data_IF_337305354036
#
_entry.id   IF_337305354036
#
_cell.length_a   1.000
_cell.length_b   1.000
_cell.length_c   1.000
_cell.angle_alpha   90.00
_cell.angle_beta   90.00
_cell.angle_gamma   90.00
#
_symmetry.space_group_name_H-M   'P 1'
#
loop_
_entity.id
_entity.type
_entity.pdbx_description
1 polymer ?
#
# COMPACT_ATOMS: atom_id res chain seq x y z
N UNK A 1 -13.19 -12.40 63.50
CA UNK A 1 -13.45 -12.73 61.95
C UNK A 1 -12.86 -11.45 61.05
N UNK A 2 -11.41 -11.56 60.59
CA UNK A 2 -10.56 -10.75 59.44
C UNK A 2 -11.35 -10.64 58.06
N UNK A 3 -11.73 -9.57 58.01
CA UNK A 3 -11.89 -9.21 56.60
C UNK A 3 -11.01 -8.70 55.66
N UNK A 4 -10.03 -9.23 54.86
CA UNK A 4 -9.07 -8.61 54.06
C UNK A 4 -9.56 -7.58 53.35
N UNK A 5 -9.00 -6.30 53.19
CA UNK A 5 -9.28 -5.25 52.08
C UNK A 5 -8.13 -5.55 50.97
N UNK A 6 -8.87 -5.89 49.63
CA UNK A 6 -7.66 -5.86 48.46
C UNK A 6 -7.33 -4.36 48.26
N UNK A 7 -5.92 -4.52 47.47
CA UNK A 7 -5.29 -2.94 47.34
C UNK A 7 -5.86 -2.82 46.13
N UNK A 8 -6.16 -1.05 45.76
CA UNK A 8 -6.46 -0.93 44.80
C UNK A 8 -5.49 -0.69 43.70
N UNK A 9 -6.05 -0.74 42.19
CA UNK A 9 -4.97 -0.51 41.21
C UNK A 9 -3.83 1.08 41.44
N UNK A 10 -2.83 0.72 41.55
CA UNK A 10 -2.05 2.16 40.88
C UNK A 10 -1.94 2.38 39.73
N UNK A 11 -2.12 3.71 39.36
CA UNK A 11 -1.87 4.62 38.00
C UNK A 11 -0.43 4.52 37.42
N UNK A 12 -0.15 3.62 36.26
CA UNK A 12 0.84 3.72 34.92
C UNK A 12 1.91 4.69 35.68
N UNK A 13 3.08 3.43 35.86
CA UNK A 13 4.53 3.56 35.79
C UNK A 13 5.15 4.35 35.28
N UNK A 14 5.47 5.66 34.51
CA UNK A 14 6.30 5.76 33.89
C UNK A 14 7.44 5.07 33.43
N UNK A 15 7.32 4.94 31.88
CA UNK A 15 8.29 3.78 31.34
C UNK A 15 9.80 4.93 31.81
N UNK A 16 10.41 4.64 32.47
CA UNK A 16 11.75 5.26 32.74
C UNK A 16 12.49 4.91 31.03
N UNK A 17 12.59 5.63 30.00
CA UNK A 17 13.50 5.74 29.14
C UNK A 17 15.08 5.48 30.04
N UNK A 18 15.66 4.23 29.29
CA UNK A 18 16.95 3.88 29.38
C UNK A 18 18.17 4.49 28.53
N UNK A 19 18.64 5.61 28.98
CA UNK A 19 19.55 6.33 28.07
C UNK A 19 20.45 5.60 28.29
N UNK A 20 21.17 4.71 27.59
CA UNK A 20 21.95 4.34 26.74
C UNK A 20 22.96 4.65 26.27
N UNK A 21 23.88 5.45 26.46
CA UNK A 21 25.30 6.10 26.25
C UNK A 21 26.16 5.21 25.47
N UNK A 22 26.22 5.26 24.44
CA UNK A 22 27.11 4.44 23.32
C UNK A 22 28.26 5.86 22.83
N UNK A 23 29.46 5.72 23.82
CA UNK A 23 30.49 6.37 23.30
C UNK A 23 30.90 5.95 22.02
N UNK A 24 31.07 6.50 20.89
CA UNK A 24 32.41 6.63 19.75
C UNK A 24 31.77 6.13 18.47
N UNK A 25 31.16 7.08 17.69
CA UNK A 25 31.26 6.84 16.36
C UNK A 25 31.08 8.42 15.30
N UNK A 26 31.87 9.13 16.08
CA UNK A 26 32.03 10.75 15.07
C UNK A 26 33.68 9.71 14.45
N UNK A 27 33.67 9.61 13.34
CA UNK A 27 35.02 9.33 12.23
C UNK A 27 34.77 8.58 10.93
N UNK A 28 33.17 8.55 10.58
CA UNK A 28 33.26 8.22 9.07
C UNK A 28 33.05 9.27 8.57
N UNK A 29 32.96 9.99 7.85
CA UNK A 29 33.07 11.09 7.01
C UNK A 29 34.10 11.79 6.28
N UNK A 30 34.49 11.31 5.22
CA UNK A 30 35.13 11.81 3.69
C UNK A 30 34.20 12.53 2.98
N UNK A 31 34.44 13.52 2.95
CA UNK A 31 33.59 14.50 1.93
C UNK A 31 33.71 14.37 0.35
N UNK A 32 32.89 14.15 -0.04
CA UNK A 32 32.94 13.24 -1.88
C UNK A 32 32.46 15.04 -2.22
N UNK A 33 32.90 15.77 -2.81
CA UNK A 33 32.37 16.34 -4.16
C UNK A 33 31.88 15.71 -5.16
N UNK A 34 31.30 15.49 -6.24
CA UNK A 34 30.91 15.68 -7.68
C UNK A 34 30.02 14.54 -7.89
N UNK A 35 28.63 15.25 -8.50
CA UNK A 35 27.91 14.58 -9.06
C UNK A 35 28.87 14.29 -10.72
N UNK A 36 28.04 13.65 -12.12
CA UNK A 36 27.35 12.39 -11.48
C UNK A 36 28.25 11.71 -13.04
N UNK A 37 27.69 10.41 -13.22
CA UNK A 37 28.04 10.02 -14.33
C UNK A 37 27.19 8.69 -14.50
N UNK A 38 25.94 8.36 -15.07
CA UNK A 38 24.86 7.70 -15.53
C UNK A 38 25.47 7.29 -16.88
N UNK A 39 25.62 5.76 -16.74
CA UNK A 39 25.32 4.61 -18.15
C UNK A 39 25.40 3.18 -17.26
N UNK A 40 24.01 2.65 -17.42
CA UNK A 40 23.69 1.24 -18.32
C UNK A 40 24.54 0.41 -18.28
N UNK A 41 24.14 -0.51 -16.77
CA UNK A 41 24.26 -2.21 -17.92
C UNK A 41 23.42 -2.92 -16.96
N UNK A 42 22.63 -3.69 -17.70
CA UNK A 42 21.33 -4.46 -17.11
C UNK A 42 21.84 -5.62 -17.12
N UNK A 43 22.68 -6.55 -16.04
CA UNK A 43 22.64 -8.21 -16.31
C UNK A 43 21.79 -8.49 -15.44
N UNK A 44 20.72 -9.35 -16.33
CA UNK A 44 19.52 -10.00 -15.60
C UNK A 44 20.15 -11.08 -14.85
N UNK A 45 19.99 -11.50 -13.31
CA UNK A 45 20.24 -12.08 -12.30
C UNK A 45 19.23 -12.15 -11.71
N UNK A 46 18.63 -13.47 -11.25
CA UNK A 46 16.82 -13.48 -10.72
C UNK A 46 16.60 -13.24 -9.60
N UNK A 47 15.50 -12.44 -9.49
CA UNK A 47 14.91 -11.65 -8.12
C UNK A 47 13.85 -12.81 -7.24
N UNK A 48 14.50 -13.85 -6.98
CA UNK A 48 13.66 -14.73 -6.41
C UNK A 48 13.96 -13.89 -4.99
N UNK A 49 12.50 -13.55 -4.56
CA UNK A 49 12.47 -12.59 -3.49
C UNK A 49 10.57 -12.52 -3.47
N UNK A 50 10.17 -13.54 -2.74
CA UNK A 50 8.22 -14.45 -3.02
C UNK A 50 7.62 -13.71 -4.18
N UNK A 51 7.70 -14.15 -5.13
CA UNK A 51 6.68 -14.47 -6.18
C UNK A 51 5.75 -15.93 -5.44
N UNK A 52 4.53 -14.80 -5.23
CA UNK A 52 3.46 -16.40 -5.50
C UNK A 52 3.19 -16.90 -6.25
N UNK A 53 3.10 -18.03 -6.22
CA UNK A 53 3.27 -18.85 -7.51
C UNK A 53 2.03 -18.38 -8.35
N UNK A 54 2.32 -17.96 -9.61
CA UNK A 54 1.10 -17.62 -10.85
C UNK A 54 -0.51 -18.47 -10.38
N UNK A 55 -0.30 -19.46 -9.97
CA UNK A 55 -1.37 -20.15 -9.94
C UNK A 55 -2.44 -19.80 -8.13
N UNK A 56 -1.53 -19.27 -7.16
CA UNK A 56 -1.52 -18.40 -6.32
C UNK A 56 -2.74 -17.40 -6.51
N UNK A 57 -1.96 -16.67 -7.27
CA UNK A 57 -2.31 -15.45 -7.65
C UNK A 57 -3.50 -15.32 -8.60
N UNK A 58 -3.82 -15.94 -9.19
CA UNK A 58 -4.99 -16.74 -10.35
C UNK A 58 -5.77 -17.24 -9.46
N UNK A 59 -5.84 -17.88 -7.87
CA UNK A 59 -7.01 -18.27 -7.22
C UNK A 59 -7.52 -17.19 -6.42
N UNK A 60 -6.30 -16.23 -5.82
CA UNK A 60 -6.91 -15.31 -5.11
C UNK A 60 -7.47 -14.34 -6.41
N UNK A 61 -7.34 -13.68 -7.54
CA UNK A 61 -8.14 -13.25 -8.41
C UNK A 61 -9.50 -13.60 -8.74
N UNK A 62 -9.80 -15.16 -9.03
CA UNK A 62 -10.47 -15.74 -9.10
C UNK A 62 -11.87 -15.42 -7.76
N UNK A 63 -11.15 -16.23 -6.44
CA UNK A 63 -11.99 -15.29 -5.37
C UNK A 63 -12.42 -14.01 -5.31
N UNK A 64 -11.61 -13.43 -5.79
CA UNK A 64 -12.71 -11.74 -5.58
C UNK A 64 -13.12 -11.82 -6.93
N UNK A 65 -13.18 -12.53 -7.95
CA UNK A 65 -14.12 -12.14 -9.05
C UNK A 65 -15.35 -12.96 -8.54
N UNK A 66 -15.35 -13.94 -7.50
CA UNK A 66 -16.53 -14.63 -7.32
C UNK A 66 -17.30 -14.32 -6.19
N UNK A 67 -16.40 -13.45 -5.18
CA UNK A 67 -16.95 -12.26 -4.48
C UNK A 67 -17.81 -11.24 -4.85
N UNK A 68 -17.18 -10.43 -5.95
CA UNK A 68 -18.13 -9.67 -6.56
C UNK A 68 -19.33 -9.85 -7.15
N UNK A 69 -19.35 -11.05 -7.78
CA UNK A 69 -20.60 -11.73 -8.81
C UNK A 69 -21.40 -12.07 -7.45
N UNK A 70 -21.56 -12.47 -6.41
CA UNK A 70 -21.63 -12.79 -4.93
C UNK A 70 -23.12 -11.56 -4.42
N UNK A 71 -21.83 -10.20 -4.73
CA UNK A 71 -22.10 -8.95 -3.72
C UNK A 71 -23.39 -8.33 -5.05
N UNK A 72 -22.99 -8.36 -6.23
CA UNK A 72 -24.09 -7.67 -7.60
C UNK A 72 -25.15 -8.96 -6.90
N UNK A 73 -25.09 -10.22 -6.70
CA UNK A 73 -26.44 -10.96 -7.03
C UNK A 73 -27.27 -10.71 -5.91
N UNK A 74 -26.59 -10.23 -4.78
CA UNK A 74 -27.06 -9.85 -3.40
C UNK A 74 -27.87 -8.95 -3.21
N UNK A 75 -26.86 -7.71 -4.56
CA UNK A 75 -28.06 -6.22 -4.02
C UNK A 75 -28.62 -6.44 -5.62
N UNK A 76 -29.03 -7.30 -6.29
CA UNK A 76 -30.11 -7.28 -7.25
C UNK A 76 -31.30 -7.95 -6.19
N UNK A 77 -31.21 -9.41 -5.68
CA UNK A 77 -32.04 -9.10 -4.49
C UNK A 77 -32.76 -8.03 -3.64
N UNK A 78 -32.10 -7.71 -3.03
CA UNK A 78 -32.15 -6.58 -1.87
C UNK A 78 -33.00 -5.73 -2.41
N UNK A 79 -32.47 -4.96 -3.98
CA UNK A 79 -33.51 -3.97 -5.16
C UNK A 79 -34.92 -5.06 -5.65
N UNK A 80 -34.87 -5.81 -5.79
CA UNK A 80 -36.03 -6.70 -5.76
C UNK A 80 -36.61 -6.85 -5.08
N UNK A 81 -36.76 -7.18 -3.71
CA UNK A 81 -37.33 -7.30 -2.24
C UNK A 81 -37.71 -5.33 -2.08
N UNK A 82 -37.09 -4.82 -2.09
CA UNK A 82 -37.77 -3.07 -2.06
C UNK A 82 -38.44 -2.67 -3.32
N UNK A 83 -38.35 -3.08 -4.67
CA UNK A 83 -39.07 -3.08 -5.13
C UNK A 83 -40.57 -3.82 -5.06
N UNK A 84 -40.53 -4.94 -4.74
CA UNK A 84 -42.06 -5.83 -3.86
C UNK A 84 -42.50 -4.77 -2.61
N UNK A 85 -41.70 -4.42 -1.84
CA UNK A 85 -42.46 -3.84 -0.70
C UNK A 85 -42.48 -2.45 -1.27
N UNK A 86 -42.46 -1.44 -2.10
CA UNK A 86 -43.30 -0.14 -2.50
C UNK A 86 -44.24 -1.00 -3.19
N UNK A 87 -44.15 -2.19 -4.02
CA UNK A 87 -45.80 -2.03 -4.78
C UNK A 87 -46.26 -2.06 -3.33
N UNK A 88 -45.96 -2.94 -2.71
CA UNK A 88 -47.43 -3.32 -1.85
C UNK A 88 -47.60 -2.54 -0.93
N UNK A 89 -46.81 -0.99 -0.28
CA UNK A 89 -47.04 -0.07 0.42
C UNK A 89 -48.15 0.87 -0.99
N UNK A 90 -47.41 0.95 -2.28
CA UNK A 90 -48.70 1.20 -2.85
C UNK A 90 -49.78 0.92 -3.11
N UNK A 91 -50.27 -0.64 -2.68
CA UNK A 91 -51.44 -1.66 -3.00
C UNK A 91 -52.09 -0.83 -1.60
N UNK A 92 -51.58 -0.98 -1.02
CA UNK A 92 -52.01 -0.82 0.82
C UNK A 92 -52.62 1.11 1.00
N UNK A 93 -51.77 1.64 0.39
CA UNK A 93 -52.44 2.84 0.11
C UNK A 93 -53.66 3.50 -0.50
N UNK A 94 -53.67 2.62 -1.95
CA UNK A 94 -54.94 2.80 -2.43
C UNK A 94 -55.93 2.37 -1.83
N UNK A 95 -55.76 1.01 -0.81
CA UNK A 95 -57.04 0.34 -0.33
C UNK A 95 -57.45 1.40 0.95
N UNK A 96 -56.08 1.85 1.58
CA UNK A 96 -57.02 3.23 2.59
C UNK A 96 -57.64 4.16 1.78
N UNK A 97 -56.73 4.74 1.12
CA UNK A 97 -57.87 5.47 0.40
C UNK A 97 -59.37 5.26 -0.11
N UNK A 98 -59.51 3.80 -0.73
CA UNK A 98 -60.41 3.95 -0.56
C UNK A 98 -61.74 3.27 0.42
N UNK A 99 -61.16 3.21 1.44
CA UNK A 99 -61.47 2.94 2.55
C UNK A 99 -61.98 4.06 3.39
N UNK A 100 -61.24 5.06 3.22
CA UNK A 100 -61.66 6.72 4.08
C UNK A 100 -62.59 7.26 2.93
N UNK A 101 -62.69 7.12 1.82
CA UNK A 101 -64.25 7.15 0.45
C UNK A 101 -65.02 6.05 0.98
N UNK A 102 -65.20 5.35 1.77
CA UNK A 102 -66.42 4.61 1.96
C UNK A 102 -66.87 4.97 3.46
N UNK A 103 -66.14 5.18 4.46
CA UNK A 103 -66.14 5.60 5.46
C UNK A 103 -66.70 6.96 5.68
N UNK A 104 -66.78 7.64 4.76
CA UNK A 104 -67.61 8.86 4.26
C UNK A 104 -68.54 9.13 4.36
N UNK A 105 -69.54 8.25 3.23
CA UNK A 105 -70.57 7.95 2.95
C UNK A 105 -71.85 7.16 3.74
N UNK A 106 -71.33 6.56 5.51
CA UNK A 106 -72.22 6.23 5.79
C UNK A 106 -73.27 7.12 6.67
N UNK A 107 -72.60 8.33 7.17
CA UNK A 107 -73.22 9.34 8.04
C UNK A 107 -73.93 10.30 7.45
N UNK A 108 -74.77 10.15 5.53
CA UNK A 108 -75.63 11.02 5.25
C UNK A 108 -76.51 10.37 4.76
N UNK A 109 -77.90 10.12 6.00
CA UNK A 109 -79.36 9.19 5.45
C UNK A 109 -80.08 9.67 6.42
N UNK A 110 -80.41 10.50 7.38
CA UNK A 110 -81.26 11.32 8.03
C UNK A 110 -81.66 12.47 7.83
N UNK A 111 -82.35 13.07 6.81
CA UNK A 111 -82.88 14.08 6.88
C UNK A 111 -84.46 14.34 7.54
N UNK A 112 -84.28 14.91 8.97
CA UNK A 112 -85.51 15.03 9.46
C UNK A 112 -85.02 16.73 9.38
N UNK A 113 -86.69 17.55 9.04
CA UNK A 113 -87.24 19.18 8.81
C UNK A 113 -87.08 19.48 9.96
N UNK A 114 -86.91 21.18 9.23
CA UNK A 114 -86.43 21.80 10.35
C UNK A 114 -88.22 22.61 10.63
N UNK A 115 -88.52 22.63 12.01
CA UNK A 115 -89.12 23.39 12.98
C UNK A 115 -88.79 24.84 13.39
N UNK A 116 -90.44 25.79 13.27
CA UNK A 116 -89.26 27.37 12.96
C UNK A 116 -89.27 27.72 15.16
N UNK A 117 -88.66 28.12 15.43
CA UNK A 117 -87.86 29.65 15.77
C UNK A 117 -89.07 29.58 17.63
N UNK A 118 -88.54 30.88 18.55
CA UNK A 118 -87.17 31.13 19.13
C UNK A 118 -87.34 31.36 20.55
N UNK A 119 -86.59 30.98 21.39
CA UNK A 119 -86.24 32.01 22.80
C UNK A 119 -84.90 32.37 22.81
N UNK A 120 -84.96 33.71 22.91
CA UNK A 120 -83.96 34.33 23.71
C UNK A 120 -83.74 34.08 25.12
N UNK A 121 -82.78 33.84 26.03
CA UNK A 121 -82.54 33.99 26.67
C UNK A 121 -81.02 35.01 26.52
N UNK A 122 -80.56 36.16 26.92
CA UNK A 122 -79.68 36.76 26.96
C UNK A 122 -78.95 36.41 28.53
N UNK A 123 -78.02 35.94 29.04
CA UNK A 123 -77.63 36.23 30.73
C UNK A 123 -76.04 35.89 30.10
N UNK A 124 -75.52 36.85 30.67
CA UNK A 124 -74.15 38.02 30.79
C UNK A 124 -72.49 36.67 30.85
N UNK A 125 -71.76 37.08 30.11
CA UNK A 125 -70.43 36.06 30.18
C UNK A 125 -69.90 35.86 31.61
N UNK A 126 -69.71 34.73 31.77
CA UNK A 126 -69.37 33.88 32.95
C UNK A 126 -68.03 32.87 33.00
N UNK A 127 -67.12 33.63 33.18
CA UNK A 127 -65.31 33.29 33.03
C UNK A 127 -65.14 31.83 33.26
N UNK A 128 -64.41 31.29 31.94
CA UNK A 128 -63.93 30.03 31.98
C UNK A 128 -62.34 29.83 32.19
N UNK A 129 -61.98 31.15 33.65
CA UNK A 129 -60.85 31.02 34.03
C UNK A 129 -59.68 30.96 34.13
N UNK A 130 -59.97 29.81 34.92
CA UNK A 130 -59.21 29.00 35.91
C UNK A 130 -58.20 27.71 35.20
N UNK A 131 -59.48 26.22 33.93
CA UNK A 131 -58.96 26.10 33.35
C UNK A 131 -58.12 26.19 32.32
N UNK A 132 -58.33 27.48 31.58
CA UNK A 132 -57.87 28.04 30.11
C UNK A 132 -56.63 28.37 31.13
N UNK A 133 -56.26 28.79 32.24
CA UNK A 133 -55.34 29.43 32.54
C UNK A 133 -54.09 28.35 32.81
N UNK A 134 -54.55 27.21 33.38
CA UNK A 134 -54.08 26.20 33.70
C UNK A 134 -52.98 25.85 32.32
N UNK A 135 -54.48 25.31 31.60
CA UNK A 135 -53.82 24.96 30.27
C UNK A 135 -52.78 25.23 29.69
N UNK A 136 -52.80 27.20 29.56
CA UNK A 136 -51.85 27.99 28.92
C UNK A 136 -50.55 28.13 29.72
N UNK A 137 -50.61 27.61 31.49
CA UNK A 137 -49.33 27.64 32.20
C UNK A 137 -48.29 26.20 31.55
N UNK A 138 -49.55 24.85 31.62
CA UNK A 138 -48.94 23.88 31.36
C UNK A 138 -47.97 23.51 29.40
N UNK A 139 -48.52 24.35 28.97
CA UNK A 139 -48.28 24.42 27.35
C UNK A 139 -46.88 25.56 27.42
N UNK A 140 -47.13 26.32 27.79
CA UNK A 140 -45.94 27.47 28.28
C UNK A 140 -44.87 26.67 28.68
N UNK A 141 -45.04 25.76 29.83
CA UNK A 141 -44.12 24.78 30.70
C UNK A 141 -43.92 23.77 29.80
N UNK A 142 -44.21 23.12 28.95
CA UNK A 142 -44.10 22.18 27.78
C UNK A 142 -43.41 22.97 26.60
N UNK A 143 -43.75 24.32 26.00
CA UNK A 143 -42.42 24.82 25.06
C UNK A 143 -41.40 25.15 25.59
N UNK A 144 -41.39 25.33 27.24
CA UNK A 144 -39.89 26.29 27.51
C UNK A 144 -39.25 24.78 27.79
N UNK A 145 -39.88 23.64 28.19
CA UNK A 145 -38.94 22.23 28.45
C UNK A 145 -38.89 22.26 27.33
N UNK A 146 -39.63 21.69 25.86
CA UNK A 146 -39.12 21.72 24.75
C UNK A 146 -38.17 22.61 24.37
N UNK A 147 -37.92 23.41 24.20
CA UNK A 147 -36.98 24.44 24.14
C UNK A 147 -35.61 24.49 24.55
N UNK A 148 -35.47 24.27 26.15
CA UNK A 148 -34.03 24.17 26.86
C UNK A 148 -33.45 22.47 26.13
N UNK A 149 -34.47 21.64 26.35
CA UNK A 149 -34.38 20.15 25.81
C UNK A 149 -33.38 20.47 24.20
N UNK A 150 -33.90 21.06 23.41
CA UNK A 150 -33.46 21.46 22.13
C UNK A 150 -32.01 22.34 21.82
N UNK A 151 -31.66 23.05 23.25
CA UNK A 151 -30.81 23.99 23.08
C UNK A 151 -29.79 22.98 23.45
N UNK A 152 -30.13 22.03 24.47
CA UNK A 152 -29.52 20.87 25.24
C UNK A 152 -28.79 20.06 23.94
N UNK A 153 -29.20 19.57 22.90
CA UNK A 153 -29.15 18.85 21.88
C UNK A 153 -28.17 19.50 21.06
N UNK A 154 -28.51 20.62 20.64
CA UNK A 154 -27.85 21.38 19.88
C UNK A 154 -26.21 21.80 20.36
N UNK A 155 -26.35 21.95 21.66
CA UNK A 155 -24.78 21.89 22.39
C UNK A 155 -24.20 20.43 22.32
N UNK A 156 -24.58 19.82 22.58
CA UNK A 156 -24.07 18.49 22.72
C UNK A 156 -23.49 17.86 21.18
N UNK A 157 -24.43 18.22 19.93
CA UNK A 157 -24.55 17.96 18.45
C UNK A 157 -23.15 18.77 18.15
N UNK A 158 -23.09 19.98 18.61
CA UNK A 158 -21.84 21.03 18.58
C UNK A 158 -20.74 20.64 19.16
N UNK A 159 -20.98 20.06 20.00
CA UNK A 159 -19.74 19.25 20.87
C UNK A 159 -18.91 18.25 20.67
N UNK A 160 -19.93 17.26 20.14
CA UNK A 160 -19.59 16.14 19.52
C UNK A 160 -19.00 16.39 17.77
N UNK A 161 -19.67 17.58 17.13
CA UNK A 161 -18.89 17.80 16.02
C UNK A 161 -17.04 18.63 15.98
N UNK A 162 -16.94 19.25 16.89
CA UNK A 162 -15.84 19.84 17.25
C UNK A 162 -15.09 18.96 17.36
N UNK A 163 -15.28 17.77 18.64
CA UNK A 163 -14.50 16.50 18.58
C UNK A 163 -14.16 15.52 17.52
N UNK A 164 -15.50 15.32 16.92
CA UNK A 164 -14.76 14.82 15.45
C UNK A 164 -14.01 15.28 14.30
N UNK A 165 -14.12 16.58 14.76
CA UNK A 165 -12.88 17.11 13.66
C UNK A 165 -11.76 17.48 14.24
N UNK A 166 -11.62 17.53 15.67
CA UNK A 166 -10.52 17.08 16.15
C UNK A 166 -9.69 15.89 15.66
N UNK A 167 -10.67 14.81 15.72
CA UNK A 167 -9.99 13.96 15.52
C UNK A 167 -9.88 13.16 14.24
N UNK A 168 -10.54 13.75 13.19
CA UNK A 168 -9.92 13.81 11.86
C UNK A 168 -8.84 14.70 11.85
N UNK A 169 -8.82 15.54 12.08
CA UNK A 169 -7.23 16.37 12.20
C UNK A 169 -6.06 15.50 12.79
N UNK A 170 -6.03 15.02 13.70
CA UNK A 170 -5.19 14.21 14.13
C UNK A 170 -5.36 13.08 13.64
N UNK A 171 -5.77 12.46 13.09
CA UNK A 171 -6.18 10.83 11.87
C UNK A 171 -5.09 11.80 10.35
N UNK A 172 -5.35 12.87 9.92
CA UNK A 172 -4.71 13.43 9.16
C UNK A 172 -2.82 13.99 8.89
N UNK A 173 -3.22 14.41 10.26
CA UNK A 173 -1.89 14.84 10.69
C UNK A 173 -0.77 13.69 10.60
N UNK A 174 -1.42 12.37 11.64
CA UNK A 174 -0.76 11.02 11.49
C UNK A 174 -0.24 10.58 10.41
N UNK A 175 -1.43 10.40 9.79
CA UNK A 175 -0.93 9.57 8.42
C UNK A 175 0.17 10.25 7.43
N UNK A 176 -0.19 12.17 7.12
CA UNK A 176 1.10 12.48 7.37
C UNK A 176 2.15 12.10 7.61
N UNK A 177 2.18 12.25 8.92
CA UNK A 177 3.90 11.87 9.66
C UNK A 177 3.79 10.10 9.14
N UNK A 178 3.28 9.37 9.27
CA UNK A 178 3.16 7.91 8.60
C UNK A 178 3.84 7.85 7.12
N UNK A 179 3.24 8.77 6.16
CA UNK A 179 3.73 8.80 4.59
C UNK A 179 5.24 9.54 4.65
N UNK A 180 5.44 10.41 5.48
CA UNK A 180 6.79 10.85 5.87
C UNK A 180 7.79 9.55 6.40
N UNK A 181 7.36 8.72 7.29
CA UNK A 181 8.24 7.89 8.03
C UNK A 181 8.74 7.26 6.94
N UNK A 182 7.86 6.38 5.90
CA UNK A 182 7.72 5.60 5.05
C UNK A 182 8.80 5.91 3.89
N UNK A 183 8.49 7.56 3.28
CA UNK A 183 9.35 7.89 2.41
C UNK A 183 11.04 8.09 3.49
N UNK A 184 11.39 7.90 4.22
CA UNK A 184 12.70 7.80 5.12
C UNK A 184 12.97 6.53 4.96
N UNK A 185 11.95 5.42 5.31
CA UNK A 185 12.35 4.27 5.10
C UNK A 185 12.72 3.46 4.02
N UNK A 186 12.02 4.09 2.79
CA UNK A 186 12.47 3.48 1.58
C UNK A 186 14.13 4.27 0.88
N UNK A 187 14.61 5.57 0.88
CA UNK A 187 15.35 6.14 1.30
C UNK A 187 16.65 5.40 1.86
N UNK A 188 16.05 4.83 3.29
CA UNK A 188 17.68 3.72 3.57
C UNK A 188 17.26 2.78 2.95
N UNK A 189 16.23 1.64 2.83
CA UNK A 189 16.44 0.80 1.67
C UNK A 189 17.24 1.09 0.52
N UNK A 190 17.15 1.93 0.17
CA UNK A 190 18.09 2.26 -1.41
C UNK A 190 19.39 2.37 -0.76
N UNK A 191 19.72 2.80 0.47
CA UNK A 191 20.93 3.65 0.90
C UNK A 191 21.63 2.19 1.33
N UNK A 192 20.85 1.02 1.76
CA UNK A 192 21.37 -0.24 2.03
C UNK A 192 21.68 -0.84 1.43
N UNK A 193 20.84 -1.02 -0.25
CA UNK A 193 20.86 -1.67 -1.34
C UNK A 193 22.32 -1.13 -2.02
N UNK A 194 22.54 0.14 -1.96
CA UNK A 194 24.00 0.81 -2.28
C UNK A 194 25.17 0.37 -1.73
N UNK A 195 25.14 0.40 -0.36
CA UNK A 195 26.43 -0.26 0.73
C UNK A 195 26.55 -1.63 0.35
N UNK A 196 25.37 -2.39 0.05
CA UNK A 196 25.56 -3.75 -0.48
C UNK A 196 26.38 -4.20 -1.35
N UNK A 197 26.04 -3.55 -2.59
CA UNK A 197 26.34 -3.48 -3.88
C UNK A 197 27.87 -2.86 -3.89
N UNK A 198 28.31 -1.69 -3.61
CA UNK A 198 29.54 -1.18 -3.20
C UNK A 198 30.53 -2.81 -2.24
N UNK A 199 29.86 -3.04 -1.52
CA UNK A 199 30.83 -4.15 -0.42
C UNK A 199 30.93 -5.53 -1.14
N UNK A 200 30.02 -5.56 -1.99
CA UNK A 200 30.20 -6.64 -2.99
C UNK A 200 31.46 -6.68 -4.27
N UNK A 201 31.58 -5.55 -4.53
CA UNK A 201 32.12 -4.84 -5.69
C UNK A 201 33.74 -4.94 -4.95
N UNK A 202 33.91 -4.46 -3.83
CA UNK A 202 35.19 -4.87 -3.18
C UNK A 202 35.75 -5.93 -2.37
N UNK A 203 34.63 -6.51 -2.41
CA UNK A 203 35.26 -7.71 -2.29
C UNK A 203 35.70 -8.44 -3.23
N UNK A 204 34.98 -8.46 -4.40
CA UNK A 204 35.69 -8.99 -5.88
C UNK A 204 36.91 -8.15 -5.86
N UNK A 205 37.21 -6.93 -6.05
CA UNK A 205 38.79 -6.47 -5.68
C UNK A 205 39.76 -7.18 -4.80
N UNK A 206 38.94 -7.05 -3.68
CA UNK A 206 39.99 -8.07 -2.76
C UNK A 206 40.52 -9.44 -3.51
N UNK A 207 39.58 -9.92 -3.58
CA UNK A 207 39.74 -11.61 -4.08
C UNK A 207 40.80 -11.77 -5.32
N UNK A 208 40.56 -10.28 -6.51
CA UNK A 208 41.13 -10.05 -7.73
C UNK A 208 42.71 -9.89 -7.18
N UNK A 209 43.12 -9.11 -6.35
CA UNK A 209 44.03 -8.24 -5.10
C UNK A 209 45.15 -9.96 -4.64
N UNK A 210 44.37 -10.85 -4.27
CA UNK A 210 44.37 -12.12 -3.48
C UNK A 210 45.09 -13.07 -4.08
N UNK A 211 44.56 -13.00 -5.40
CA UNK A 211 44.87 -14.31 -6.41
C UNK A 211 46.37 -13.67 -7.26
N UNK A 212 46.36 -12.48 -7.35
CA UNK A 212 47.64 -11.65 -8.06
C UNK A 212 48.71 -11.56 -7.10
N UNK A 213 48.54 -11.95 -5.63
CA UNK A 213 49.64 -11.92 -4.41
C UNK A 213 49.87 -13.37 -4.47
N UNK A 214 48.98 -13.99 -4.75
CA UNK A 214 49.29 -15.75 -4.43
C UNK A 214 50.49 -15.96 -5.59
N UNK A 215 50.05 -15.47 -6.74
CA UNK A 215 50.72 -16.10 -7.78
C UNK A 215 52.35 -15.61 -7.96
N UNK A 216 52.11 -14.12 -7.21
CA UNK A 216 53.54 -13.53 -7.30
C UNK A 216 54.19 -14.09 -6.47
N UNK A 217 53.41 -14.58 -5.16
CA UNK A 217 54.41 -15.02 -3.78
C UNK A 217 55.03 -16.70 -4.48
N UNK A 218 54.01 -17.40 -5.19
CA UNK A 218 54.31 -18.69 -5.62
C UNK A 218 55.39 -18.68 -6.99
N UNK A 219 55.70 -17.38 -7.41
CA UNK A 219 56.70 -17.08 -8.64
C UNK A 219 58.33 -17.22 -7.47
N UNK A 220 58.08 -16.09 -6.75
CA UNK A 220 59.35 -15.75 -5.74
C UNK A 220 59.56 -17.85 -5.19
N UNK A 221 58.98 -18.04 -4.77
CA UNK A 221 58.66 -18.82 -3.98
C UNK A 221 59.94 -20.21 -5.10
N UNK A 222 59.31 -20.10 -6.40
CA UNK A 222 59.66 -21.45 -7.25
C UNK A 222 61.47 -20.82 -7.73
N UNK A 223 61.26 -19.49 -7.47
CA UNK A 223 63.00 -19.03 -8.00
C UNK A 223 63.92 -19.02 -6.60
N UNK A 224 63.37 -18.43 -5.59
CA UNK A 224 64.26 -19.41 -4.13
C UNK A 224 64.58 -20.35 -4.72
N UNK A 225 63.94 -21.12 -4.54
CA UNK A 225 64.06 -22.89 -4.86
C UNK A 225 64.69 -23.38 -5.95
N UNK A 226 65.24 -22.68 -7.18
CA UNK A 226 65.90 -23.14 -8.22
C UNK A 226 67.45 -22.22 -7.76
N UNK A 227 67.43 -20.96 -7.11
CA UNK A 227 69.10 -20.59 -6.35
C UNK A 227 69.41 -21.30 -5.36
N UNK A 228 69.03 -22.13 -4.56
CA UNK A 228 69.47 -22.42 -3.33
C UNK A 228 69.88 -24.06 -3.29
N UNK A 229 71.63 -24.04 -2.83
CA UNK A 229 72.12 -25.64 -3.11
C UNK A 229 71.18 -26.44 -2.10
N UNK A 230 71.17 -27.64 -2.47
CA UNK A 230 70.61 -28.74 -2.28
C UNK A 230 70.57 -28.79 -0.93
N UNK A 231 70.93 -28.82 -0.11
CA UNK A 231 71.46 -29.01 1.73
C UNK A 231 70.29 -27.57 2.20
N UNK A 232 69.98 -26.30 1.77
CA UNK A 232 69.64 -25.32 2.40
C UNK A 232 68.04 -25.39 1.60
N UNK A 233 68.19 -25.78 0.62
CA UNK A 233 66.91 -26.01 -0.26
C UNK A 233 65.67 -26.95 0.56
N UNK A 234 66.20 -27.78 1.59
CA UNK A 234 65.27 -28.77 2.15
C UNK A 234 64.57 -28.26 3.72
N UNK A 235 65.68 -27.49 3.82
CA UNK A 235 65.54 -26.51 5.13
C UNK A 235 64.54 -25.42 5.30
N UNK A 236 64.72 -25.04 3.91
CA UNK A 236 63.86 -23.65 3.29
C UNK A 236 62.26 -23.97 2.60
N UNK A 237 62.56 -25.49 2.05
CA UNK A 237 61.31 -25.68 1.62
C UNK A 237 60.42 -26.29 2.76
N UNK A 238 61.35 -27.08 4.08
CA UNK A 238 59.99 -27.39 5.14
C UNK A 238 59.56 -26.53 5.81
N UNK A 239 60.17 -25.22 5.86
CA UNK A 239 59.98 -24.24 6.32
C UNK A 239 58.67 -22.89 5.63
N UNK A 240 58.61 -22.99 4.30
CA UNK A 240 57.75 -22.61 3.45
C UNK A 240 56.28 -23.73 3.75
N UNK A 241 56.63 -24.92 3.88
CA UNK A 241 55.46 -25.96 3.42
C UNK A 241 54.90 -25.43 5.05
N UNK A 242 55.24 -25.40 6.05
CA UNK A 242 54.99 -25.26 7.61
C UNK A 242 54.00 -23.75 7.34
N UNK A 243 54.67 -22.95 6.90
CA UNK A 243 54.16 -21.92 6.43
C UNK A 243 52.39 -21.73 6.04
N UNK A 244 53.02 -22.33 4.77
CA UNK A 244 51.77 -22.60 4.19
C UNK A 244 50.76 -23.29 4.48
N UNK A 245 50.83 -24.54 5.53
CA UNK A 245 50.25 -25.18 6.12
C UNK A 245 49.09 -24.54 7.49
N UNK A 246 50.19 -23.63 7.53
CA UNK A 246 49.76 -22.55 8.93
C UNK A 246 48.89 -21.26 7.90
N UNK A 247 49.45 -20.48 7.29
CA UNK A 247 48.20 -20.16 6.54
C UNK A 247 46.85 -20.60 6.21
N UNK A 248 47.02 -21.95 5.06
CA UNK A 248 45.82 -22.56 5.16
C UNK A 248 44.63 -22.98 6.38
N UNK A 249 45.66 -23.17 7.70
CA UNK A 249 44.54 -23.60 9.15
C UNK A 249 44.37 -22.00 9.25
N UNK A 250 44.78 -21.09 9.00
CA UNK A 250 44.82 -19.60 9.59
C UNK A 250 42.93 -19.37 8.38
N UNK A 251 42.99 -19.40 7.57
CA UNK A 251 42.17 -19.35 6.82
C UNK A 251 40.83 -20.49 6.72
N UNK A 252 41.16 -21.69 7.17
CA UNK A 252 40.01 -22.65 7.89
C UNK A 252 39.02 -22.15 9.20
N UNK A 253 40.15 -21.51 9.90
CA UNK A 253 39.70 -21.29 11.09
C UNK A 253 38.92 -20.00 10.79
N UNK A 254 39.14 -19.11 9.91
CA UNK A 254 38.34 -17.93 9.56
C UNK A 254 36.91 -18.37 8.50
N UNK A 255 37.22 -19.43 7.95
CA UNK A 255 35.92 -19.84 7.19
C UNK A 255 34.80 -20.17 7.99
N UNK A 256 35.47 -20.96 9.22
CA UNK A 256 34.62 -21.71 10.47
C UNK A 256 34.24 -20.64 10.88
N UNK A 257 34.61 -19.70 11.49
CA UNK A 257 34.34 -18.81 12.34
C UNK A 257 33.05 -17.89 11.83
N UNK A 258 33.11 -17.14 9.96
CA UNK A 258 32.61 -16.77 9.15
C UNK A 258 31.37 -17.53 9.03
N UNK A 259 31.32 -18.66 9.07
CA UNK A 259 30.55 -19.41 8.76
C UNK A 259 29.46 -19.69 10.29
N UNK A 260 29.76 -20.05 11.14
CA UNK A 260 29.44 -19.90 12.73
C UNK A 260 28.85 -18.77 12.86
N UNK A 261 28.93 -17.22 12.42
CA UNK A 261 28.72 -15.93 12.30
C UNK A 261 27.44 -15.74 11.30
N UNK A 262 27.62 -16.52 10.65
CA UNK A 262 26.50 -16.39 9.53
C UNK A 262 24.53 -17.68 10.24
N UNK A 263 25.22 -18.65 10.57
CA UNK A 263 24.23 -19.39 11.34
C UNK A 263 24.09 -18.60 12.16
N UNK A 264 24.30 -18.14 13.32
CA UNK A 264 23.76 -17.35 14.20
C UNK A 264 23.31 -16.11 13.79
N UNK A 265 23.15 -15.53 12.92
CA UNK A 265 22.57 -14.30 12.10
C UNK A 265 21.47 -14.95 11.60
N UNK A 266 21.46 -15.86 10.70
CA UNK A 266 20.40 -16.50 10.26
C UNK A 266 18.78 -17.18 11.13
N UNK A 267 19.75 -17.55 12.34
CA UNK A 267 18.80 -18.13 13.44
C UNK A 267 18.20 -16.61 14.08
N UNK A 268 18.87 -15.82 14.21
CA UNK A 268 18.04 -14.56 15.14
C UNK A 268 17.39 -13.75 14.26
N UNK A 269 17.31 -14.06 12.63
CA UNK A 269 16.08 -13.71 12.12
C UNK A 269 15.16 -14.25 12.06
N UNK A 270 15.21 -15.78 11.94
CA UNK A 270 14.46 -16.66 12.29
C UNK A 270 13.11 -16.75 13.62
N UNK A 271 14.40 -16.34 14.77
CA UNK A 271 13.38 -15.68 15.86
C UNK A 271 13.09 -14.45 15.68
N UNK A 272 13.36 -13.33 15.22
CA UNK A 272 12.61 -12.26 15.14
C UNK A 272 11.54 -12.30 14.08
N UNK A 273 11.44 -12.97 13.28
CA UNK A 273 10.18 -13.23 12.07
C UNK A 273 9.05 -14.07 13.04
N UNK A 274 9.54 -14.97 13.94
CA UNK A 274 8.79 -15.99 14.60
C UNK A 274 7.99 -14.97 15.74
N UNK A 275 8.76 -13.92 16.26
CA UNK A 275 8.29 -13.05 17.07
C UNK A 275 7.27 -12.04 16.55
N UNK A 276 7.11 -11.72 15.33
CA UNK A 276 6.72 -10.82 14.47
C UNK A 276 5.94 -11.46 13.83
N UNK A 277 5.81 -12.93 13.60
CA UNK A 277 4.41 -13.19 13.28
C UNK A 277 3.41 -13.59 14.35
N UNK A 278 4.17 -14.24 15.46
CA UNK A 278 3.27 -14.25 16.87
C UNK A 278 2.58 -12.37 17.19
N UNK A 279 3.66 -11.63 17.33
CA UNK A 279 3.21 -10.04 17.55
C UNK A 279 1.42 -9.67 16.41
N UNK A 280 1.84 -10.16 15.10
CA UNK A 280 0.73 -9.55 14.22
C UNK A 280 -0.60 -10.95 14.43
N UNK A 281 -0.27 -12.25 15.38
CA UNK A 281 -1.32 -13.00 15.63
C UNK A 281 -2.06 -12.43 16.84
N UNK A 282 -1.14 -12.28 17.76
CA UNK A 282 -1.89 -10.78 19.06
C UNK A 282 -2.72 -9.88 18.42
N UNK A 283 -1.60 -9.09 17.66
CA UNK A 283 -2.62 -7.87 17.09
C UNK A 283 -4.34 -8.10 16.35
N UNK A 284 -4.19 -9.22 15.41
CA UNK A 284 -5.65 -10.10 14.61
C UNK A 284 -6.28 -10.41 15.79
N UNK A 285 -6.09 -11.09 16.92
CA UNK A 285 -7.05 -11.61 17.74
C UNK A 285 -7.44 -10.50 18.86
N UNK A 286 -6.96 -9.80 19.33
CA UNK A 286 -7.58 -8.52 19.83
C UNK A 286 -8.32 -7.61 19.16
N UNK A 287 -7.93 -7.35 17.75
CA UNK A 287 -9.10 -6.51 16.61
C UNK A 287 -9.78 -7.08 16.60
N UNK A 288 -10.25 -8.73 16.65
CA UNK A 288 -11.32 -9.40 16.10
C UNK A 288 -11.92 -9.24 17.73
N UNK A 289 -11.46 -9.58 18.77
CA UNK A 289 -12.19 -9.41 20.44
C UNK A 289 -12.82 -8.04 20.74
N UNK A 290 -12.23 -7.01 20.22
CA UNK A 290 -12.62 -5.68 19.84
C UNK A 290 -14.42 -5.73 18.93
N UNK A 291 -13.81 -6.22 17.71
CA UNK A 291 -14.81 -6.16 16.86
C UNK A 291 -16.50 -7.06 17.56
N UNK A 292 -15.91 -7.85 18.47
CA UNK A 292 -16.94 -8.76 18.96
C UNK A 292 -17.63 -8.27 20.54
N UNK A 293 -17.42 -7.35 20.53
CA UNK A 293 -17.74 -6.41 21.76
C UNK A 293 -18.95 -5.31 20.90
N UNK A 294 -20.00 -5.86 20.80
CA UNK A 294 -21.10 -5.54 20.50
C UNK A 294 -21.14 -4.04 19.19
N UNK A 295 -21.31 -4.28 18.46
CA UNK A 295 -21.73 -2.92 17.52
C UNK A 295 -22.60 -1.72 18.04
N UNK A 296 -22.26 -1.39 18.51
CA UNK A 296 -23.69 -0.15 18.17
C UNK A 296 -23.89 0.40 16.55
N UNK A 297 -24.84 -0.05 16.40
CA UNK A 297 -25.10 -0.04 14.90
C UNK A 297 -25.11 1.47 14.54
N UNK A 298 -25.20 1.57 12.92
CA UNK A 298 -25.58 2.25 12.08
C UNK A 298 -25.18 3.79 11.81
N UNK A 299 -24.33 4.62 12.57
CA UNK A 299 -24.23 5.84 11.45
C UNK A 299 -22.98 5.80 10.86
N UNK A 300 -21.70 5.27 10.99
CA UNK A 300 -20.67 5.18 10.69
C UNK A 300 -19.70 5.05 9.02
N UNK A 301 -21.52 4.28 7.98
CA UNK A 301 -21.50 3.99 6.70
C UNK A 301 -21.87 4.95 6.35
N UNK A 302 -23.06 5.92 6.64
CA UNK A 302 -23.75 6.45 5.64
C UNK A 302 -22.70 7.59 5.48
N UNK A 303 -21.51 8.18 6.83
CA UNK A 303 -20.84 9.54 6.83
C UNK A 303 -19.66 8.92 5.47
N UNK A 304 -19.14 7.58 5.34
CA UNK A 304 -18.19 7.29 4.55
C UNK A 304 -18.77 7.25 3.15
N UNK A 305 -20.12 7.36 3.02
CA UNK A 305 -20.54 7.46 1.37
C UNK A 305 -20.22 8.32 0.41
N UNK A 306 -19.20 9.27 0.18
CA UNK A 306 -18.53 9.62 -0.32
C UNK A 306 -17.08 9.31 -1.22
N UNK A 307 -17.01 7.60 -2.00
CA UNK A 307 -15.94 7.47 -2.17
C UNK A 307 -16.19 7.86 -3.64
N UNK A 308 -17.56 7.51 -4.47
CA UNK A 308 -18.12 7.21 -5.55
C UNK A 308 -17.77 8.38 -7.10
N UNK A 309 -17.57 9.80 -5.99
CA UNK A 309 -16.50 10.99 -6.79
C UNK A 309 -15.39 10.27 -7.52
N UNK A 310 -14.28 9.71 -6.24
CA UNK A 310 -12.77 9.00 -6.23
C UNK A 310 -13.08 7.92 -6.80
N UNK A 311 -14.16 6.91 -6.63
CA UNK A 311 -14.13 6.08 -7.34
C UNK A 311 -14.40 6.01 -8.93
N UNK A 312 -15.05 7.28 -9.85
CA UNK A 312 -14.84 7.29 -10.85
C UNK A 312 -14.34 8.12 -11.71
N UNK A 313 -13.36 9.09 -10.80
CA UNK A 313 -12.02 9.44 -10.86
C UNK A 313 -10.89 8.56 -10.97
N UNK A 314 -10.47 7.64 -10.44
CA UNK A 314 -9.61 6.85 -10.66
C UNK A 314 -10.58 6.02 -11.93
N UNK A 315 -11.48 5.59 -11.98
CA UNK A 315 -11.88 4.99 -12.81
C UNK A 315 -11.50 5.20 -14.35
N UNK A 316 -11.51 6.78 -14.53
CA UNK A 316 -11.28 7.48 -15.60
C UNK A 316 -9.42 7.62 -16.15
N UNK A 317 -9.08 7.67 -14.83
CA UNK A 317 -7.16 7.73 -15.00
C UNK A 317 -6.91 5.81 -15.04
N UNK A 318 -8.00 5.20 -15.07
CA UNK A 318 -7.35 3.88 -14.90
C UNK A 318 -7.51 3.78 -17.03
N UNK A 319 -8.70 3.64 -17.56
CA UNK A 319 -9.02 3.92 -18.67
C UNK A 319 -7.87 4.84 -19.40
N UNK A 320 -7.65 6.34 -19.03
CA UNK A 320 -6.92 6.96 -19.77
C UNK A 320 -5.09 6.35 -19.58
N UNK A 321 -4.93 5.99 -18.73
CA UNK A 321 -3.72 4.67 -18.37
C UNK A 321 -3.55 4.19 -19.44
N UNK A 322 -4.78 3.12 -19.54
CA UNK A 322 -5.10 1.67 -20.51
C UNK A 322 -4.93 2.62 -21.75
N UNK A 323 -5.18 3.47 -22.08
CA UNK A 323 -5.39 4.17 -23.56
C UNK A 323 -3.82 4.20 -23.73
N UNK A 324 -3.12 5.00 -22.86
CA UNK A 324 -1.55 5.29 -22.86
C UNK A 324 -0.90 4.00 -22.72
N UNK A 325 -0.94 2.92 -22.45
CA UNK A 325 -0.46 2.21 -22.38
C UNK A 325 -0.71 1.36 -23.72
N UNK A 326 -1.84 1.31 -24.09
CA UNK A 326 -1.99 0.83 -25.87
C UNK A 326 -1.30 1.69 -26.69
N UNK A 327 -1.30 2.48 -26.71
CA UNK A 327 -0.36 3.62 -27.21
C UNK A 327 0.85 3.47 -27.30
N UNK A 328 1.62 3.27 -26.38
CA UNK A 328 2.93 2.98 -25.93
C UNK A 328 3.49 1.64 -26.46
N UNK A 329 2.88 0.11 -26.08
CA UNK A 329 2.75 -1.23 -27.00
C UNK A 329 2.68 -0.92 -28.56
N UNK A 330 2.01 -0.28 -29.24
CA UNK A 330 1.62 -0.22 -30.21
C UNK A 330 2.95 0.69 -30.97
N UNK A 331 3.22 1.90 -30.15
CA UNK A 331 4.92 2.50 -31.24
C UNK A 331 6.03 1.80 -30.73
N UNK A 332 6.27 0.90 -29.64
CA UNK A 332 7.08 -0.33 -29.42
C UNK A 332 6.89 -1.60 -30.46
N UNK A 333 5.91 -1.88 -31.04
CA UNK A 333 5.82 -2.69 -32.12
C UNK A 333 5.96 -1.88 -33.20
N UNK A 334 5.88 -0.53 -33.95
CA UNK A 334 6.09 -0.21 -34.88
C UNK A 334 7.66 0.31 -35.05
N UNK A 335 8.13 0.64 -33.86
CA UNK A 335 9.35 0.59 -33.77
C UNK A 335 10.32 -0.62 -33.82
N UNK A 336 9.81 -1.64 -32.89
CA UNK A 336 10.47 -3.14 -33.47
C UNK A 336 10.33 -3.96 -34.37
N UNK A 337 9.22 -3.50 -35.45
CA UNK A 337 8.87 -4.14 -37.15
C UNK A 337 10.09 -3.18 -37.62
N UNK A 338 10.40 -1.77 -37.59
CA UNK A 338 11.21 -1.16 -38.46
C UNK A 338 12.27 -1.85 -37.67
N UNK A 339 13.05 -1.80 -36.94
CA UNK A 339 14.40 -2.83 -36.60
C UNK A 339 14.37 -3.95 -36.82
N UNK A 340 13.51 -4.80 -36.92
CA UNK A 340 13.32 -5.66 -37.76
C UNK A 340 13.58 -5.91 -39.50
N UNK A 341 13.00 -5.10 -40.05
CA UNK A 341 12.83 -4.36 -41.23
C UNK A 341 14.28 -4.04 -41.74
N UNK A 342 14.83 -3.43 -40.68
CA UNK A 342 16.13 -2.63 -41.00
C UNK A 342 17.28 -3.69 -39.98
N UNK A 343 17.41 -4.87 -39.93
CA UNK A 343 18.10 -5.33 -39.03
C UNK A 343 18.24 -6.53 -40.38
N UNK A 344 17.50 -6.78 -41.02
CA UNK A 344 17.37 -7.91 -42.24
C UNK A 344 18.21 -7.31 -43.45
N UNK A 345 17.69 -5.91 -43.82
CA UNK A 345 18.18 -4.69 -44.77
C UNK A 345 19.89 -4.54 -44.63
N UNK A 346 20.69 -4.46 -43.70
CA UNK A 346 21.53 -4.55 -42.55
C UNK A 346 22.44 -5.70 -42.92
N UNK A 347 22.03 -6.74 -42.28
CA UNK A 347 22.18 -8.32 -42.70
C UNK A 347 22.84 -8.68 -44.57
N UNK A 348 22.01 -8.45 -44.99
CA UNK A 348 21.74 -8.56 -46.14
C UNK A 348 22.87 -7.72 -47.36
N UNK A 349 23.31 -6.33 -46.71
CA UNK A 349 23.70 -5.36 -47.05
C UNK A 349 25.21 -5.84 -46.89
N UNK A 350 25.68 -6.10 -45.34
CA UNK A 350 27.13 -6.58 -45.19
C UNK A 350 27.19 -8.06 -45.84
N UNK A 351 26.36 -8.99 -46.48
CA UNK A 351 26.55 -10.19 -47.11
C UNK A 351 27.26 -9.61 -48.58
N UNK A 352 26.37 -8.97 -49.17
CA UNK A 352 26.61 -8.21 -50.27
C UNK A 352 28.05 -7.53 -50.34
N UNK A 353 28.57 -6.49 -49.29
CA UNK A 353 30.26 -6.00 -49.07
C UNK A 353 30.90 -6.96 -48.93
N UNK A 354 30.77 -8.37 -48.14
CA UNK A 354 31.36 -9.39 -47.95
C UNK A 354 31.35 -9.74 -49.36
N UNK A 355 31.01 -10.33 -50.12
CA UNK A 355 31.09 -10.81 -51.72
C UNK A 355 31.85 -9.76 -52.25
N UNK A 356 31.41 -8.37 -52.43
CA UNK A 356 32.25 -7.31 -53.27
C UNK A 356 33.19 -7.65 -52.89
N UNK A 357 33.83 -7.30 -51.30
CA UNK A 357 35.37 -7.64 -51.17
C UNK A 357 36.01 -9.41 -51.29
N UNK A 358 35.37 -9.99 -51.38
CA UNK A 358 36.03 -11.42 -51.56
C UNK A 358 36.05 -11.34 -53.04
N UNK A 359 35.35 -10.51 -53.70
CA UNK A 359 35.73 -10.48 -55.35
C UNK A 359 36.29 -9.70 -55.48
N UNK A 360 36.97 -8.93 -54.60
CA UNK A 360 37.54 -7.64 -55.31
C UNK A 360 39.37 -7.45 -55.16
N UNK A 361 39.78 -8.80 -55.35
CA UNK A 361 41.22 -8.96 -55.98
C UNK A 361 41.01 -9.44 -57.51
N UNK A 362 40.40 -7.99 -58.08
CA UNK A 362 40.88 -7.67 -59.60
C UNK A 362 39.76 -6.46 -59.77
N UNK A 363 40.31 -5.33 -60.20
CA UNK A 363 39.83 -4.08 -60.94
C UNK A 363 38.62 -3.14 -60.11
N UNK A 364 39.27 -2.29 -59.62
CA UNK A 364 39.43 -1.04 -61.10
C UNK A 364 38.64 -0.08 -60.65
N UNK A 365 38.73 1.03 -60.29
CA UNK A 365 38.30 2.09 -59.92
C UNK A 365 36.98 2.45 -61.06
N UNK A 366 36.31 3.30 -60.12
CA UNK A 366 34.73 3.57 -60.38
C UNK A 366 34.03 3.95 -59.78
N UNK A 367 33.09 5.23 -59.84
CA UNK A 367 32.93 6.38 -58.79
C UNK A 367 31.34 5.81 -58.23
N UNK A 368 31.44 6.06 -56.96
CA UNK A 368 30.10 6.06 -56.11
C UNK A 368 28.87 7.10 -56.47
N UNK A 369 27.68 7.17 -56.69
CA UNK A 369 26.54 8.22 -56.65
C UNK A 369 25.96 8.37 -55.54
N UNK A 370 26.59 9.40 -54.50
CA UNK A 370 25.87 9.71 -53.49
C UNK A 370 24.25 9.51 -53.26
N UNK A 371 23.68 8.94 -52.91
CA UNK A 371 22.04 8.94 -52.77
C UNK A 371 21.70 9.22 -51.60
N UNK A 372 21.33 10.66 -51.16
CA UNK A 372 20.37 10.83 -49.61
C UNK A 372 19.40 10.39 -49.81
N UNK A 373 18.27 8.92 -48.53
CA UNK A 373 17.03 9.10 -48.53
C UNK A 373 16.39 10.92 -48.29
N UNK A 374 15.82 11.08 -49.26
CA UNK A 374 14.55 11.93 -49.15
C UNK A 374 13.55 11.83 -47.44
N UNK A 375 13.77 12.91 -46.40
CA UNK A 375 12.48 12.55 -45.50
C UNK A 375 11.55 12.43 -45.79
N UNK A 376 10.36 11.97 -45.58
CA UNK A 376 8.64 12.09 -45.79
C UNK A 376 7.96 13.32 -44.56
N UNK A 377 7.50 14.24 -45.57
CA UNK A 377 6.98 15.18 -44.61
C UNK A 377 5.68 14.69 -43.65
N UNK A 378 5.70 15.08 -42.71
CA UNK A 378 4.55 14.80 -41.53
C UNK A 378 3.42 16.05 -42.46
N UNK A 379 2.20 14.75 -42.24
CA UNK A 379 1.19 15.84 -42.79
C UNK A 379 0.22 15.80 -41.29
N UNK A 380 -0.01 16.44 -40.80
CA UNK A 380 -1.04 16.61 -39.57
C UNK A 380 -2.48 17.32 -39.88
N UNK A 381 -3.27 16.15 -40.00
CA UNK A 381 -4.77 16.88 -39.78
C UNK A 381 -5.32 16.58 -38.18
#
# INVERSE_FOLDING_TARGET
MEYRAAPDPRPWASLQVAENVVPGAEDWLPRVSGNPARATSLETEPQTHLELSEEQRLQISKELVDLQIATHHLREQHEAEVFELRREVLRLESRVLELEMHGTGACQGQTVQPAANPGQYQVSPQEPSGGQQRLQEELKWVLEHHRVRQQALETQVGALSRQLQGAREEARTAGQQLAAQAMVLSSCKDQLRQAEAENAQLQLQLKKLNEEYAVRLQRYAKETAETSSSTNQASLQAFLEAALQDIRAAHRSREQQLAQAARAYRKRLADLNQRQELLLTTCRATFATAINLEPSPLHWAAELSHPRENEAELERERAQLMVRATMAEQQLSELQEYVDQHLGRYKQEILKLRKLANSGDSQGVESMPSTRPRRPRTQSH
#
